data_IF_463637844220
#
_entry.id   IF_463637844220
#
_cell.length_a   1.000
_cell.length_b   1.000
_cell.length_c   1.000
_cell.angle_alpha   90.00
_cell.angle_beta   90.00
_cell.angle_gamma   90.00
#
_symmetry.space_group_name_H-M   'P 1'
#
loop_
_entity.id
_entity.type
_entity.pdbx_description
1 polymer ?
#
# COMPACT_ATOMS: atom_id res chain seq x y z
N UNK A 1 -20.89 51.35 -33.37
CA UNK A 1 -21.91 49.68 -33.29
C UNK A 1 -23.10 50.34 -32.28
N UNK A 2 -24.11 49.67 -32.60
CA UNK A 2 -25.27 49.71 -31.62
C UNK A 2 -24.95 49.43 -30.19
N UNK A 3 -24.82 49.09 -29.17
CA UNK A 3 -24.85 48.52 -27.69
C UNK A 3 -25.15 46.82 -27.96
N UNK A 4 -26.34 46.97 -28.48
CA UNK A 4 -27.13 45.51 -28.69
C UNK A 4 -26.10 44.72 -29.21
N UNK A 5 -25.54 45.08 -30.40
CA UNK A 5 -24.19 44.64 -31.04
C UNK A 5 -23.27 44.01 -30.32
N UNK A 6 -22.95 44.64 -29.22
CA UNK A 6 -21.48 44.52 -28.24
C UNK A 6 -22.27 43.60 -27.32
N UNK A 7 -23.05 43.48 -26.84
CA UNK A 7 -23.82 42.87 -25.64
C UNK A 7 -24.01 41.28 -26.35
N UNK A 8 -24.77 41.21 -28.09
CA UNK A 8 -24.62 40.32 -28.46
C UNK A 8 -23.62 39.42 -28.80
N UNK A 9 -22.55 40.16 -28.92
CA UNK A 9 -20.93 39.76 -29.28
C UNK A 9 -20.24 38.87 -27.66
N UNK A 10 -20.22 39.83 -26.73
CA UNK A 10 -20.05 39.44 -25.37
C UNK A 10 -20.77 38.25 -25.05
N UNK A 11 -21.78 38.39 -25.06
CA UNK A 11 -22.35 36.96 -24.61
C UNK A 11 -21.65 35.60 -25.87
N UNK A 12 -21.93 36.23 -27.20
CA UNK A 12 -21.92 34.70 -28.35
C UNK A 12 -20.59 34.28 -27.43
N UNK A 13 -19.47 35.26 -27.01
CA UNK A 13 -17.96 35.18 -26.98
C UNK A 13 -17.86 33.97 -25.69
N UNK A 14 -18.57 34.55 -24.78
CA UNK A 14 -19.11 33.20 -23.20
C UNK A 14 -19.38 32.17 -23.51
N UNK A 15 -20.35 31.96 -24.10
CA UNK A 15 -20.74 30.75 -24.31
C UNK A 15 -20.23 30.14 -25.21
N UNK A 16 -19.48 30.63 -25.94
CA UNK A 16 -18.13 29.59 -26.84
C UNK A 16 -17.31 28.96 -25.47
N UNK A 17 -16.60 30.15 -24.47
CA UNK A 17 -15.80 29.59 -23.85
C UNK A 17 -16.07 28.66 -22.77
N UNK A 18 -17.46 28.44 -22.34
CA UNK A 18 -18.05 28.03 -21.85
C UNK A 18 -18.22 26.00 -22.56
N UNK A 19 -18.64 26.50 -23.90
CA UNK A 19 -18.53 24.93 -24.47
C UNK A 19 -17.26 24.29 -24.46
N UNK A 20 -16.39 25.12 -25.14
CA UNK A 20 -14.96 24.27 -25.15
C UNK A 20 -14.29 23.99 -24.09
N UNK A 21 -14.69 24.76 -22.56
CA UNK A 21 -14.24 24.03 -21.15
C UNK A 21 -14.99 22.91 -20.63
N UNK A 22 -16.58 22.46 -21.09
CA UNK A 22 -16.91 21.18 -21.09
C UNK A 22 -16.95 20.03 -22.48
N UNK A 23 -16.26 20.63 -23.01
CA UNK A 23 -16.38 19.54 -24.85
C UNK A 23 -14.42 19.10 -23.88
N UNK A 24 -13.71 19.84 -23.68
CA UNK A 24 -12.33 19.69 -22.92
C UNK A 24 -12.64 18.77 -22.28
N UNK A 25 -13.47 18.47 -20.79
CA UNK A 25 -13.40 17.66 -19.84
C UNK A 25 -14.06 16.27 -20.47
N UNK A 26 -14.66 16.23 -21.89
CA UNK A 26 -15.28 15.37 -22.37
C UNK A 26 -14.48 14.58 -23.10
N UNK A 27 -13.37 15.38 -23.67
CA UNK A 27 -12.62 14.62 -24.78
C UNK A 27 -11.22 14.22 -24.16
N UNK A 28 -10.76 15.05 -23.24
CA UNK A 28 -9.64 14.39 -21.69
C UNK A 28 -10.28 13.27 -21.31
N UNK A 29 -10.52 11.98 -21.76
CA UNK A 29 -10.22 10.95 -20.87
C UNK A 29 -8.49 10.64 -20.33
N UNK A 30 -8.74 11.47 -19.27
CA UNK A 30 -7.55 10.95 -18.97
C UNK A 30 -6.89 9.95 -18.44
N UNK A 31 -5.91 9.47 -19.13
CA UNK A 31 -5.17 7.88 -19.39
C UNK A 31 -5.52 7.60 -17.67
N UNK A 32 -6.33 6.69 -17.14
CA UNK A 32 -6.12 6.16 -15.35
C UNK A 32 -5.09 5.57 -15.60
N UNK A 33 -3.65 6.37 -15.38
CA UNK A 33 -2.74 6.49 -14.66
C UNK A 33 -3.03 5.70 -13.03
N UNK A 34 -2.34 4.51 -12.97
CA UNK A 34 -1.96 3.62 -11.98
C UNK A 34 -3.47 3.29 -10.37
N UNK A 35 -3.97 2.62 -10.61
CA UNK A 35 -5.28 1.74 -10.22
C UNK A 35 -4.38 0.18 -9.54
N UNK A 36 -2.75 0.75 -9.68
CA UNK A 36 -1.61 -0.94 -9.56
C UNK A 36 -1.07 -0.62 -8.10
N UNK A 37 -1.24 0.77 -7.12
CA UNK A 37 -0.64 0.68 -6.42
C UNK A 37 -1.26 -0.02 -4.85
N UNK A 38 -2.33 -0.92 -4.86
CA UNK A 38 -2.84 -1.79 -3.52
C UNK A 38 -2.72 -3.27 -4.18
N UNK A 39 -1.73 -3.42 -5.36
CA UNK A 39 -1.40 -5.08 -5.20
C UNK A 39 -0.97 -5.69 -4.50
N UNK A 40 -0.60 -6.22 -3.67
CA UNK A 40 0.59 -6.93 -2.83
C UNK A 40 1.59 -7.01 -4.12
N UNK A 41 2.88 -6.81 -3.80
CA UNK A 41 4.17 -6.95 -4.52
C UNK A 41 4.49 -9.08 -4.63
N UNK A 42 4.43 -9.30 -6.10
CA UNK A 42 4.67 -10.05 -6.77
C UNK A 42 5.84 -10.82 -6.14
N UNK A 43 6.74 -11.11 -5.24
CA UNK A 43 7.93 -11.97 -4.48
C UNK A 43 8.41 -12.60 -6.22
N UNK A 44 7.58 -13.50 -6.70
CA UNK A 44 8.43 -14.49 -8.10
C UNK A 44 8.45 -13.49 -8.72
N UNK A 45 7.77 -12.88 -9.12
CA UNK A 45 7.97 -12.03 -10.86
C UNK A 45 9.41 -10.84 -10.08
N UNK A 46 9.03 -10.18 -8.89
CA UNK A 46 9.95 -9.01 -8.49
C UNK A 46 11.71 -9.77 -8.49
N UNK A 47 11.64 -10.70 -7.56
CA UNK A 47 12.99 -11.58 -7.42
C UNK A 47 13.27 -12.43 -8.37
N UNK A 48 12.41 -12.90 -9.20
CA UNK A 48 12.29 -14.07 -10.45
C UNK A 48 12.85 -14.77 -9.78
N UNK A 49 11.74 -15.47 -8.72
CA UNK A 49 12.08 -16.69 -7.79
C UNK A 49 11.87 -17.98 -8.70
N UNK A 50 12.57 -19.01 -8.49
CA UNK A 50 12.68 -20.32 -9.20
C UNK A 50 11.36 -20.78 -8.21
N UNK A 51 11.13 -22.22 -9.02
CA UNK A 51 10.02 -22.96 -8.40
C UNK A 51 9.72 -23.02 -6.78
N UNK A 52 11.80 -23.79 -6.43
CA UNK A 52 11.72 -24.14 -5.13
C UNK A 52 11.83 -23.03 -4.16
N UNK A 53 12.59 -21.76 -4.64
CA UNK A 53 12.61 -20.43 -3.65
C UNK A 53 11.28 -20.30 -3.28
N UNK A 54 9.99 -19.85 -4.70
CA UNK A 54 8.99 -19.49 -4.68
C UNK A 54 7.88 -20.60 -3.19
N UNK A 55 8.30 -22.06 -3.42
CA UNK A 55 7.28 -22.79 -2.93
C UNK A 55 8.08 -22.35 -1.27
N UNK A 56 8.74 -22.17 -0.93
CA UNK A 56 9.91 -21.90 0.43
C UNK A 56 9.01 -19.95 0.99
N UNK A 57 9.31 -19.25 -0.22
CA UNK A 57 8.67 -17.98 -0.03
C UNK A 57 6.82 -18.21 0.78
N UNK A 58 6.51 -19.07 -0.02
CA UNK A 58 4.75 -19.41 0.17
C UNK A 58 5.14 -20.11 1.59
N UNK A 59 5.86 -21.05 2.24
CA UNK A 59 5.68 -21.19 3.43
C UNK A 59 6.25 -20.33 4.27
N UNK A 60 7.24 -19.69 4.29
CA UNK A 60 7.48 -18.45 5.24
C UNK A 60 6.68 -17.32 5.11
N UNK A 61 5.76 -16.67 4.56
CA UNK A 61 4.89 -16.11 4.12
C UNK A 61 3.33 -16.78 4.88
N UNK A 62 2.90 -18.30 4.92
CA UNK A 62 2.28 -18.63 5.54
C UNK A 62 2.02 -18.57 7.19
N UNK A 63 3.73 -18.78 7.62
CA UNK A 63 3.49 -19.26 8.85
C UNK A 63 3.99 -17.24 9.68
N UNK A 64 4.87 -16.49 8.18
CA UNK A 64 4.67 -14.47 8.84
C UNK A 64 2.55 -14.54 9.19
N UNK A 65 2.04 -15.07 8.28
CA UNK A 65 0.59 -14.84 8.13
C UNK A 65 -0.19 -15.13 9.15
N UNK A 66 -0.09 -16.54 9.94
CA UNK A 66 -0.18 -17.19 11.07
C UNK A 66 0.29 -16.49 12.48
N UNK A 67 1.38 -16.11 12.74
CA UNK A 67 2.24 -15.25 13.70
C UNK A 67 1.67 -13.81 13.91
N UNK A 68 1.28 -13.28 12.52
CA UNK A 68 0.75 -11.73 12.65
C UNK A 68 -0.97 -11.51 12.65
N UNK A 69 -1.71 -12.49 12.72
CA UNK A 69 -2.92 -13.42 13.25
C UNK A 69 -3.21 -13.30 14.54
N UNK A 70 -2.54 -13.85 15.27
CA UNK A 70 -2.28 -14.18 16.30
C UNK A 70 -1.81 -13.01 17.73
N UNK A 71 -0.45 -12.38 17.14
CA UNK A 71 -0.61 -11.07 17.45
C UNK A 71 -1.25 -9.99 17.48
N UNK A 72 -2.13 -9.82 16.28
CA UNK A 72 -3.15 -8.75 16.10
C UNK A 72 -4.50 -8.86 17.08
N UNK A 73 -4.98 -10.35 17.27
CA UNK A 73 -5.73 -10.56 18.04
C UNK A 73 -5.40 -10.45 19.81
N UNK A 74 -4.01 -10.83 19.77
CA UNK A 74 -3.14 -10.37 21.23
C UNK A 74 -3.51 -8.63 21.21
N UNK A 75 -2.66 -8.05 20.53
CA UNK A 75 -2.46 -6.35 20.59
C UNK A 75 -4.43 -6.07 21.00
N UNK A 76 -5.71 -6.60 20.22
CA UNK A 76 -6.79 -6.16 20.04
C UNK A 76 -7.31 -6.54 21.71
N UNK A 77 -6.96 -7.49 21.80
CA UNK A 77 -7.41 -7.85 23.74
C UNK A 77 -6.98 -7.03 24.80
N UNK A 78 -5.61 -6.55 24.77
CA UNK A 78 -5.15 -5.17 25.48
C UNK A 78 -5.12 -3.77 25.36
N UNK A 79 -5.63 -3.57 24.28
CA UNK A 79 -6.05 -2.22 23.87
C UNK A 79 -7.16 -1.97 24.11
N UNK A 80 -8.32 -3.11 23.98
CA UNK A 80 -9.85 -3.10 24.66
C UNK A 80 -9.85 -2.81 26.11
N UNK A 81 -8.58 -4.14 26.85
CA UNK A 81 -8.88 -3.53 28.19
C UNK A 81 -8.23 -2.71 28.71
N UNK A 82 -7.10 -1.72 28.06
CA UNK A 82 -6.91 0.02 28.59
C UNK A 82 -7.62 0.36 28.95
N UNK A 83 -9.04 0.50 27.25
CA UNK A 83 -9.39 1.92 27.00
C UNK A 83 -10.87 1.57 28.05
N UNK A 84 -11.22 0.41 28.69
CA UNK A 84 -11.99 0.20 29.54
C UNK A 84 -11.36 -0.15 30.86
N UNK A 85 -10.00 -0.09 31.44
CA UNK A 85 -9.46 0.10 32.64
C UNK A 85 -8.08 0.38 32.68
N UNK A 86 -7.53 1.74 32.09
CA UNK A 86 -6.12 2.32 32.14
C UNK A 86 -5.33 1.79 32.63
N UNK A 87 -3.86 1.12 32.50
CA UNK A 87 -3.10 0.83 33.32
C UNK A 87 -2.10 0.90 32.58
N UNK A 88 -1.03 0.93 33.39
CA UNK A 88 0.58 1.14 32.66
C UNK A 88 1.07 -0.20 32.30
N UNK A 89 0.74 -1.63 33.14
CA UNK A 89 1.26 -3.18 32.74
C UNK A 89 0.67 -3.27 31.31
N UNK A 90 -0.82 -2.56 31.51
CA UNK A 90 -1.58 -3.06 29.92
C UNK A 90 -0.54 -2.35 28.45
N UNK A 91 -0.21 -1.32 28.68
CA UNK A 91 0.77 -0.30 27.56
C UNK A 91 1.89 -1.23 27.54
N UNK A 92 2.46 -1.70 28.60
CA UNK A 92 4.01 -2.05 28.37
C UNK A 92 3.18 -3.57 27.43
N UNK A 93 2.24 -4.47 27.80
CA UNK A 93 1.61 -5.56 26.89
C UNK A 93 1.45 -5.17 25.59
N UNK A 94 0.52 -4.24 25.54
CA UNK A 94 0.33 -3.42 23.75
C UNK A 94 2.03 -2.92 23.72
N UNK A 95 3.42 -2.43 24.17
CA UNK A 95 4.55 -2.83 23.47
C UNK A 95 5.36 -3.63 23.20
N UNK A 96 4.81 -4.44 24.45
CA UNK A 96 5.89 -5.90 23.72
C UNK A 96 4.84 -6.66 22.49
N UNK A 97 3.96 -7.10 22.61
CA UNK A 97 2.82 -7.45 21.06
C UNK A 97 3.64 -6.77 19.81
N UNK A 98 3.48 -5.04 20.12
CA UNK A 98 4.26 -4.86 18.97
C UNK A 98 5.60 -4.97 18.35
N UNK A 99 6.53 -5.06 19.52
CA UNK A 99 7.82 -5.36 19.41
C UNK A 99 8.01 -6.99 18.51
N UNK A 100 7.18 -7.76 19.22
CA UNK A 100 7.16 -9.24 18.58
C UNK A 100 6.54 -9.30 16.69
N UNK A 101 5.47 -8.05 16.37
CA UNK A 101 5.04 -7.51 15.56
C UNK A 101 6.18 -7.52 14.62
N UNK A 102 6.92 -7.07 14.55
CA UNK A 102 8.75 -6.02 14.27
C UNK A 102 9.72 -7.29 14.23
N UNK A 103 10.02 -7.75 15.22
CA UNK A 103 10.94 -9.03 15.10
C UNK A 103 10.21 -10.22 14.21
N UNK A 104 8.95 -10.79 14.07
CA UNK A 104 8.11 -11.22 13.27
C UNK A 104 8.34 -10.97 11.72
N UNK A 105 8.09 -9.76 11.56
CA UNK A 105 8.58 -9.33 10.17
C UNK A 105 9.97 -9.28 9.55
N UNK A 106 10.78 -8.72 10.40
CA UNK A 106 12.08 -8.44 9.98
C UNK A 106 12.67 -9.92 10.06
N UNK A 107 12.26 -11.13 10.98
CA UNK A 107 12.50 -12.53 10.85
C UNK A 107 12.28 -13.14 9.13
N UNK A 108 10.48 -12.51 8.60
CA UNK A 108 10.48 -13.08 7.28
C UNK A 108 11.25 -12.14 6.09
N UNK A 109 11.90 -11.17 6.36
CA UNK A 109 12.59 -10.82 5.33
C UNK A 109 14.15 -11.44 5.28
N UNK A 110 14.75 -11.95 6.06
CA UNK A 110 15.73 -12.70 6.55
C UNK A 110 15.75 -14.11 5.95
N UNK A 111 14.35 -14.77 6.40
CA UNK A 111 14.58 -16.25 5.72
C UNK A 111 14.01 -15.74 4.48
N UNK A 112 13.44 -15.01 3.81
CA UNK A 112 13.44 -15.25 2.40
C UNK A 112 14.96 -14.30 2.15
N UNK A 113 15.58 -13.66 2.66
CA UNK A 113 16.72 -13.11 1.68
C UNK A 113 17.74 -14.53 1.54
N UNK A 114 17.49 -15.37 2.90
CA UNK A 114 18.55 -16.82 2.90
C UNK A 114 18.24 -17.67 1.93
N UNK A 115 17.47 -17.26 1.21
CA UNK A 115 17.27 -18.46 0.20
C UNK A 115 17.15 -17.91 -1.27
N UNK A 116 17.41 -16.60 -1.21
CA UNK A 116 17.73 -16.16 -2.24
C UNK A 116 19.52 -16.07 -2.94
N UNK A 117 19.41 -16.54 -4.35
CA UNK A 117 20.90 -16.33 -4.82
C UNK A 117 21.40 -14.56 -4.91
N UNK A 118 22.28 -14.59 -5.35
CA UNK A 118 23.39 -13.29 -5.26
C UNK A 118 23.14 -12.77 -6.25
N UNK A 119 22.33 -13.08 -7.57
CA UNK A 119 21.86 -12.03 -9.03
C UNK A 119 20.79 -11.41 -8.38
N UNK A 120 20.17 -12.25 -7.15
CA UNK A 120 18.46 -11.56 -6.68
C UNK A 120 18.84 -10.32 -5.56
N UNK A 121 19.50 -10.28 -5.20
CA UNK A 121 20.09 -9.18 -3.73
C UNK A 121 19.76 -8.06 -3.99
N UNK A 122 20.34 -7.62 -5.07
CA UNK A 122 20.29 -6.46 -5.68
C UNK A 122 18.84 -5.72 -6.03
N UNK A 123 17.87 -6.70 -6.43
CA UNK A 123 16.53 -6.74 -6.61
C UNK A 123 15.84 -6.45 -4.93
N UNK A 124 16.38 -7.55 -4.51
CA UNK A 124 15.42 -7.78 -2.40
C UNK A 124 15.08 -6.53 -1.94
N UNK A 125 15.81 -5.50 -2.27
CA UNK A 125 16.17 -4.06 -1.19
C UNK A 125 14.59 -3.09 -1.48
N UNK A 126 14.74 -3.37 -3.00
CA UNK A 126 13.45 -2.49 -4.01
C UNK A 126 12.48 -3.51 -3.42
N UNK A 127 12.02 -4.73 -3.26
CA UNK A 127 11.41 -5.92 -2.82
C UNK A 127 10.58 -5.17 -1.40
N UNK A 128 11.48 -5.19 -0.51
CA UNK A 128 11.59 -5.26 0.73
C UNK A 128 10.74 -3.54 1.18
N UNK A 129 11.01 -2.70 0.30
CA UNK A 129 10.42 -1.36 0.58
C UNK A 129 9.32 -1.42 0.34
N UNK A 130 8.62 -2.34 -0.96
CA UNK A 130 7.84 -2.18 -1.46
C UNK A 130 6.53 -3.01 -0.89
N UNK A 131 6.80 -4.28 0.01
CA UNK A 131 6.87 -4.82 1.03
C UNK A 131 5.97 -4.56 2.73
N UNK A 132 7.18 -3.70 2.82
CA UNK A 132 6.84 -3.05 3.99
C UNK A 132 6.02 -2.25 3.53
N UNK A 133 5.71 -1.53 2.39
CA UNK A 133 4.07 -0.47 2.31
C UNK A 133 2.79 -1.23 2.64
N UNK A 134 3.19 -2.75 2.13
CA UNK A 134 1.88 -3.19 1.97
C UNK A 134 1.46 -3.75 3.55
N UNK A 135 2.97 -4.28 4.29
CA UNK A 135 2.85 -4.67 6.28
C UNK A 135 2.76 -4.19 7.13
N UNK A 136 3.01 -2.69 6.10
CA UNK A 136 2.98 -1.31 8.00
C UNK A 136 1.46 -1.29 7.82
N UNK A 137 0.39 -1.29 6.32
CA UNK A 137 -1.10 -0.58 6.51
C UNK A 137 -1.70 -1.29 7.13
#
# INVERSE_FOLDING_TARGET
MKRETRYKIIIGALLIINVVQVSSLILTKRPQKHLREHRKPDAKEMLRLDDEQNIQFKTFSREHHKSMVSLKKEQKKYVRSYFLQPSDSLLKRIKDVEEKKILATEKHFNDLKSVLHEEQLPAYEDFKERALRYVLR
#
